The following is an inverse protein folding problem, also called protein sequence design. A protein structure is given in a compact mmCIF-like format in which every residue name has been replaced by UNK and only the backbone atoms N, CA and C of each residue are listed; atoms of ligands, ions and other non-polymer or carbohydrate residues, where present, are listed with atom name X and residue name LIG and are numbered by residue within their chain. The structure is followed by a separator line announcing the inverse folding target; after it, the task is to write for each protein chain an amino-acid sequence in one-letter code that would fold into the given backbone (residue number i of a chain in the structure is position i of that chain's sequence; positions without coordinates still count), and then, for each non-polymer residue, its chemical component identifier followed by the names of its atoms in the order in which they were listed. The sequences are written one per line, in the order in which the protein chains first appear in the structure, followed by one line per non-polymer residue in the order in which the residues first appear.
data_IF_324863122577
#
_entry.id   IF_324863122577
#
_cell.length_a   1.000
_cell.length_b   1.000
_cell.length_c   1.000
_cell.angle_alpha   90.00
_cell.angle_beta   90.00
_cell.angle_gamma   90.00
#
_symmetry.space_group_name_H-M   'P 1'
#
loop_
_entity.id
_entity.type
_entity.pdbx_description
1 polymer ?
#
# COMPACT_ATOMS: atom_id res chain seq x y z
N UNK A 1 25.22 -5.10 -13.10
CA UNK A 1 25.66 -3.33 -13.39
C UNK A 1 25.76 -3.21 -12.05
N UNK A 2 26.80 -2.24 -12.07
CA UNK A 2 27.20 -1.41 -10.91
C UNK A 2 26.40 -0.36 -10.00
N UNK A 3 25.47 -0.37 -9.23
CA UNK A 3 24.75 0.44 -8.64
C UNK A 3 26.09 1.50 -7.60
N UNK A 4 26.99 1.86 -8.24
CA UNK A 4 27.96 2.81 -7.91
C UNK A 4 27.09 3.97 -8.78
N UNK A 5 25.98 4.41 -8.11
CA UNK A 5 25.12 5.96 -7.98
C UNK A 5 26.52 6.68 -7.64
N UNK A 6 27.44 7.37 -8.56
CA UNK A 6 28.13 8.39 -8.71
C UNK A 6 27.88 9.96 -7.68
N UNK A 7 27.68 9.46 -6.08
CA UNK A 7 27.35 10.49 -5.80
C UNK A 7 28.43 12.21 -6.09
N UNK A 8 27.99 12.66 -6.15
CA UNK A 8 28.53 14.35 -6.80
C UNK A 8 30.10 14.78 -5.97
N UNK A 9 30.34 13.67 -4.89
CA UNK A 9 31.20 14.14 -3.61
C UNK A 9 32.29 13.63 -3.24
N UNK A 10 32.59 13.17 -5.20
CA UNK A 10 34.10 12.04 -5.23
C UNK A 10 33.58 10.39 -4.88
N UNK A 11 34.91 9.72 -5.55
CA UNK A 11 34.61 8.45 -6.03
C UNK A 11 35.42 7.88 -4.51
N UNK A 12 34.65 7.20 -3.68
CA UNK A 12 34.23 6.16 -2.30
C UNK A 12 35.68 5.72 -2.61
N UNK A 13 36.93 5.96 -2.10
CA UNK A 13 38.45 5.10 -2.20
C UNK A 13 37.94 3.94 -1.27
N UNK A 14 37.99 2.64 -1.68
CA UNK A 14 37.91 1.75 -0.49
C UNK A 14 39.89 1.60 0.12
N UNK A 15 39.96 1.52 1.25
CA UNK A 15 41.07 1.20 1.50
C UNK A 15 41.35 -0.43 2.32
N UNK A 16 40.44 -1.10 2.24
CA UNK A 16 40.48 -2.60 2.30
C UNK A 16 41.41 -3.39 1.51
N UNK A 17 42.33 -4.05 2.44
CA UNK A 17 43.03 -4.85 1.60
C UNK A 17 42.02 -6.73 1.33
N UNK A 18 41.00 -6.81 1.85
CA UNK A 18 40.15 -7.63 1.10
C UNK A 18 39.04 -7.20 0.05
N UNK A 19 39.21 -7.64 -0.49
CA UNK A 19 38.04 -7.39 -1.79
C UNK A 19 36.27 -7.96 -1.25
N UNK A 20 35.71 -6.86 -1.53
CA UNK A 20 34.38 -7.02 -0.94
C UNK A 20 33.58 -8.48 -1.91
N UNK A 21 33.48 -9.09 -1.12
CA UNK A 21 33.01 -10.55 -1.68
C UNK A 21 31.20 -9.90 -2.32
N UNK A 22 30.66 -9.54 -1.69
CA UNK A 22 28.95 -9.32 -1.71
C UNK A 22 28.96 -7.25 -1.53
N UNK A 23 28.34 -6.44 -2.71
CA UNK A 23 28.04 -5.41 -2.94
C UNK A 23 27.75 -4.77 -1.57
N UNK A 24 27.47 -3.79 -1.10
CA UNK A 24 26.52 -3.02 0.34
C UNK A 24 24.90 -3.27 -0.52
N UNK A 25 24.11 -3.98 0.98
CA UNK A 25 22.80 -3.84 0.11
C UNK A 25 22.19 -2.50 0.63
N UNK A 26 21.46 -1.91 -0.41
CA UNK A 26 20.25 -0.59 -0.57
C UNK A 26 19.13 -0.67 1.01
N UNK A 27 20.24 -0.35 1.78
CA UNK A 27 19.27 0.26 3.16
C UNK A 27 17.96 0.50 2.96
N UNK A 28 17.65 1.72 2.09
CA UNK A 28 16.49 2.53 2.36
C UNK A 28 15.32 1.71 1.37
N UNK A 29 15.96 0.21 0.64
CA UNK A 29 15.16 0.08 -0.41
C UNK A 29 13.94 -0.68 -0.20
N UNK A 30 14.24 -1.61 1.10
CA UNK A 30 12.51 -1.73 2.02
C UNK A 30 11.75 -0.27 2.23
N UNK A 31 12.16 0.82 2.30
CA UNK A 31 11.02 1.79 2.89
C UNK A 31 10.75 2.76 1.60
N UNK A 32 11.59 2.62 0.63
CA UNK A 32 11.27 3.21 -1.09
C UNK A 32 10.28 1.96 -1.33
N UNK A 33 10.37 0.81 -1.98
CA UNK A 33 9.65 0.13 -2.52
C UNK A 33 8.35 -0.88 -1.23
N UNK A 34 8.40 0.02 -0.20
CA UNK A 34 6.84 -0.23 0.68
C UNK A 34 6.11 0.74 0.16
N UNK A 35 6.89 2.03 0.08
CA UNK A 35 5.94 3.44 -0.07
C UNK A 35 5.42 3.18 -1.74
N UNK A 36 6.63 2.97 -2.78
CA UNK A 36 6.07 2.76 -3.83
C UNK A 36 4.58 1.65 -4.27
N UNK A 37 4.72 0.67 -3.59
CA UNK A 37 3.45 -0.17 -3.53
C UNK A 37 2.49 0.18 -2.67
N UNK A 38 2.63 0.97 -1.79
CA UNK A 38 1.43 1.59 -1.25
C UNK A 38 0.66 2.98 -1.87
N UNK A 39 1.44 3.62 -2.79
CA UNK A 39 1.37 4.57 -3.58
C UNK A 39 0.68 3.67 -5.36
N UNK A 40 1.32 3.42 -5.62
CA UNK A 40 1.05 2.89 -6.93
C UNK A 40 1.18 3.75 -7.97
N UNK A 41 1.59 4.78 -7.45
CA UNK A 41 1.52 6.02 -8.54
C UNK A 41 1.65 5.80 -9.90
N UNK A 42 2.63 5.00 -10.45
CA UNK A 42 2.79 5.09 -11.69
C UNK A 42 2.27 4.06 -12.44
N UNK A 43 1.11 3.37 -11.73
CA UNK A 43 -0.12 2.29 -12.52
C UNK A 43 -0.91 2.61 -12.83
N UNK A 44 -1.22 2.72 -13.44
CA UNK A 44 -2.87 2.76 -14.33
C UNK A 44 -3.63 2.30 -13.73
N UNK A 45 -4.94 2.64 -13.49
CA UNK A 45 -5.42 2.62 -12.02
C UNK A 45 -6.35 0.70 -12.47
N UNK A 46 -6.25 0.58 -13.92
CA UNK A 46 -6.68 -1.02 -14.40
C UNK A 46 -5.48 -1.92 -14.00
N UNK A 47 -4.41 -1.61 -13.88
CA UNK A 47 -3.24 -2.21 -13.73
C UNK A 47 -2.68 -2.27 -12.09
N UNK A 48 -3.33 -1.49 -11.07
CA UNK A 48 -3.23 -1.66 -9.72
C UNK A 48 -3.74 -2.82 -9.40
N UNK A 49 -2.78 -3.44 -8.31
CA UNK A 49 -2.98 -4.30 -7.14
C UNK A 49 -3.75 -4.27 -6.01
N UNK A 50 -4.51 -4.90 -5.51
CA UNK A 50 -5.69 -4.30 -4.55
C UNK A 50 -4.68 -4.31 -3.21
N UNK A 51 -3.36 -3.58 -3.26
CA UNK A 51 -2.86 -3.47 -1.74
C UNK A 51 -2.50 -2.33 -1.73
N UNK A 52 -2.46 -1.63 -0.67
CA UNK A 52 -1.61 -0.52 0.13
C UNK A 52 -2.87 0.62 -0.25
N UNK A 53 -2.90 1.89 -0.64
CA UNK A 53 -4.14 2.12 -0.58
C UNK A 53 -5.16 2.52 -1.93
N UNK A 54 -4.76 1.23 -2.93
CA UNK A 54 -5.92 0.57 -3.47
C UNK A 54 -6.94 -0.17 -2.53
N UNK A 55 -6.78 -1.02 -2.09
CA UNK A 55 -7.05 -2.07 -0.51
C UNK A 55 -7.76 -1.22 0.42
N UNK A 56 -7.23 0.04 0.95
CA UNK A 56 -8.23 0.59 1.41
C UNK A 56 -9.44 1.57 1.03
N UNK A 57 -9.19 2.15 0.04
CA UNK A 57 -10.64 2.71 -0.63
C UNK A 57 -11.68 1.36 -1.21
N UNK A 58 -10.90 -0.08 -1.82
CA UNK A 58 -11.44 -1.28 -2.12
C UNK A 58 -12.51 -1.98 -0.63
N UNK A 59 -11.80 -1.36 0.55
CA UNK A 59 -12.54 -2.26 1.73
C UNK A 59 -13.59 -1.59 2.66
N UNK A 60 -13.64 0.16 2.18
CA UNK A 60 -14.28 0.89 2.41
C UNK A 60 -15.56 1.14 1.64
N UNK A 61 -15.76 0.63 0.12
CA UNK A 61 -16.41 1.14 -0.99
C UNK A 61 -16.77 -0.56 -1.30
N UNK A 62 -18.19 -0.68 -1.80
CA UNK A 62 -19.23 0.66 -2.04
C UNK A 62 -20.00 0.58 -0.09
N UNK A 63 -20.01 2.13 -0.14
CA UNK A 63 -21.22 2.49 0.76
C UNK A 63 -22.32 3.18 0.69
N UNK A 64 -23.23 2.23 1.40
CA UNK A 64 -24.50 2.30 1.12
C UNK A 64 -25.21 3.00 2.52
N UNK A 65 -26.37 3.89 1.76
CA UNK A 65 -27.34 4.45 2.85
C UNK A 65 -27.80 3.65 3.23
N UNK A 66 -28.16 3.88 4.54
CA UNK A 66 -29.49 3.24 5.68
C UNK A 66 -30.42 2.41 5.02
N UNK A 67 -31.10 3.24 4.30
CA UNK A 67 -32.33 3.27 3.07
C UNK A 67 -32.17 2.47 2.25
N UNK A 68 -30.36 2.07 1.83
CA UNK A 68 -30.41 1.41 0.58
C UNK A 68 -30.95 2.28 -0.64
N UNK A 69 -31.24 3.12 -0.98
CA UNK A 69 -31.61 4.01 -1.63
C UNK A 69 -30.14 4.65 -2.39
N UNK A 70 -29.49 4.82 -2.12
CA UNK A 70 -28.32 5.15 -2.83
C UNK A 70 -26.52 3.94 -2.27
N UNK A 71 -26.38 4.70 -3.44
CA UNK A 71 -24.71 3.60 -3.02
C UNK A 71 -23.61 4.45 -3.97
N UNK A 72 -22.40 4.30 -3.21
CA UNK A 72 -21.32 5.20 -3.47
C UNK A 72 -20.34 4.26 -3.84
N UNK A 73 -19.67 4.26 -4.85
CA UNK A 73 -18.95 3.35 -5.31
C UNK A 73 -17.43 4.06 -5.82
N UNK A 74 -16.56 3.76 -5.18
CA UNK A 74 -15.10 3.95 -5.70
C UNK A 74 -14.87 3.13 -6.90
N UNK A 75 -14.34 4.55 -8.24
CA UNK A 75 -13.84 4.00 -9.38
C UNK A 75 -12.32 3.55 -9.57
N UNK A 76 -11.77 4.95 -9.00
CA UNK A 76 -10.37 5.33 -9.18
C UNK A 76 -9.70 6.23 -8.02
N UNK A 77 -8.43 6.57 -8.24
CA UNK A 77 -7.68 7.74 -7.63
C UNK A 77 -7.10 7.66 -8.37
N UNK A 78 -6.24 8.71 -8.78
CA UNK A 78 -5.06 9.41 -9.88
C UNK A 78 -4.55 10.17 -8.35
N UNK A 79 -2.58 10.04 -8.43
CA UNK A 79 -1.93 10.70 -7.57
C UNK A 79 -1.02 11.98 -8.45
N UNK A 80 -1.17 13.46 -8.18
CA UNK A 80 -0.50 14.52 -8.81
C UNK A 80 -1.52 14.98 -10.37
N UNK A 81 -0.23 15.75 -10.66
CA UNK A 81 -0.79 15.77 -12.44
C UNK A 81 0.30 15.28 -13.42
N UNK A 82 0.22 14.42 -14.03
CA UNK A 82 1.22 13.52 -14.82
C UNK A 82 0.92 14.58 -16.29
N UNK A 83 1.86 15.34 -16.51
CA UNK A 83 1.84 15.78 -18.03
C UNK A 83 3.56 16.12 -18.17
N UNK A 84 3.72 16.90 -19.51
CA UNK A 84 4.24 17.33 -20.23
C UNK A 84 4.90 18.66 -19.44
N UNK A 85 6.11 19.41 -19.91
CA UNK A 85 6.56 20.71 -19.61
C UNK A 85 5.33 22.07 -19.91
N UNK A 86 4.63 21.86 -21.34
CA UNK A 86 4.19 23.01 -21.59
C UNK A 86 2.36 22.35 -20.88
N UNK A 87 2.06 21.15 -20.37
CA UNK A 87 0.87 20.92 -20.38
C UNK A 87 0.10 20.42 -21.37
N UNK A 88 0.29 19.92 -22.61
CA UNK A 88 -0.17 19.57 -23.95
C UNK A 88 -0.58 18.61 -23.42
N UNK A 89 0.18 17.57 -23.31
CA UNK A 89 -0.02 15.82 -23.57
C UNK A 89 0.23 15.86 -22.01
N UNK A 90 -0.95 15.19 -21.21
CA UNK A 90 -1.69 14.62 -19.97
C UNK A 90 -1.74 12.90 -20.45
N UNK A 91 -1.84 13.02 -18.95
CA UNK A 91 -2.34 11.30 -18.82
C UNK A 91 -0.54 10.31 -18.79
N UNK A 92 -0.65 9.39 -17.36
CA UNK A 92 -0.16 7.96 -17.22
C UNK A 92 -0.08 6.89 -18.66
N UNK A 93 -1.02 7.14 -19.60
CA UNK A 93 -1.01 6.53 -20.37
C UNK A 93 0.28 6.67 -21.43
N UNK A 94 0.70 8.09 -21.51
CA UNK A 94 1.74 8.12 -22.15
C UNK A 94 3.18 7.97 -21.79
N UNK A 95 3.16 6.89 -20.45
CA UNK A 95 4.30 6.41 -19.83
C UNK A 95 4.50 5.00 -20.62
N UNK A 96 3.85 4.33 -21.52
CA UNK A 96 3.54 3.14 -21.92
C UNK A 96 4.65 3.30 -22.88
N UNK A 97 5.10 1.84 -23.60
CA UNK A 97 6.12 1.77 -24.44
C UNK A 97 5.37 -0.18 -24.76
N UNK A 98 5.44 0.08 -26.48
CA UNK A 98 4.32 -1.08 -26.63
C UNK A 98 5.76 -2.01 -26.98
N UNK A 99 5.78 -3.46 -26.08
CA UNK A 99 6.97 -4.20 -26.81
C UNK A 99 6.85 -4.47 -27.84
N UNK A 100 8.55 -4.44 -28.61
CA UNK A 100 8.69 -4.71 -30.00
C UNK A 100 8.59 -6.43 -30.08
N UNK A 101 8.48 -7.42 -29.16
CA UNK A 101 8.21 -8.75 -29.28
C UNK A 101 7.24 -9.55 -29.02
N UNK A 102 6.38 -8.94 -28.08
CA UNK A 102 5.06 -9.54 -27.97
C UNK A 102 3.66 -8.28 -27.60
N UNK A 103 4.10 -7.23 -28.37
CA UNK A 103 3.39 -5.78 -28.35
C UNK A 103 2.64 -5.52 -26.86
N UNK A 104 2.46 -6.09 -25.77
CA UNK A 104 2.66 -6.24 -24.28
C UNK A 104 2.95 -4.70 -24.12
N UNK A 105 1.62 -4.16 -23.53
CA UNK A 105 1.27 -2.08 -23.04
C UNK A 105 2.46 -2.63 -21.76
N UNK A 106 4.00 -2.07 -21.62
CA UNK A 106 4.50 -1.82 -20.04
C UNK A 106 5.36 -0.48 -19.96
N UNK A 107 5.32 -0.34 -18.78
CA UNK A 107 5.49 0.77 -18.25
C UNK A 107 6.98 0.84 -18.60
N UNK A 108 6.91 2.56 -19.22
CA UNK A 108 8.50 2.87 -19.68
C UNK A 108 9.64 2.87 -18.43
N UNK A 109 10.48 2.73 -18.48
CA UNK A 109 11.71 2.93 -17.89
C UNK A 109 12.52 4.23 -17.53
N UNK A 110 13.13 4.81 -16.34
CA UNK A 110 12.93 6.27 -16.48
C UNK A 110 14.15 6.82 -17.84
N UNK A 111 13.95 7.93 -18.05
CA UNK A 111 14.68 8.57 -19.23
C UNK A 111 16.09 8.29 -19.49
N UNK A 112 16.72 7.76 -18.46
CA UNK A 112 18.33 7.25 -18.65
C UNK A 112 18.45 6.23 -19.11
N UNK A 113 17.69 4.97 -19.46
CA UNK A 113 17.92 3.97 -19.62
C UNK A 113 16.92 3.47 -20.98
N UNK A 114 18.27 3.18 -21.83
CA UNK A 114 17.78 2.85 -23.04
C UNK A 114 16.75 1.80 -23.65
N UNK A 115 16.89 0.81 -22.61
CA UNK A 115 15.90 -0.37 -22.79
C UNK A 115 15.52 -0.96 -21.62
N UNK A 116 14.09 -1.65 -21.60
CA UNK A 116 13.13 -2.19 -20.73
C UNK A 116 12.99 -3.99 -20.86
N UNK A 117 13.10 -4.32 -19.38
CA UNK A 117 12.63 -6.04 -19.71
C UNK A 117 11.44 -5.69 -19.73
N UNK A 118 10.99 -6.83 -20.63
CA UNK A 118 9.59 -6.80 -20.52
C UNK A 118 8.60 -8.00 -20.20
N UNK A 119 7.92 -7.68 -19.06
CA UNK A 119 7.79 -8.78 -18.17
C UNK A 119 6.50 -10.00 -18.79
N UNK A 120 6.52 -9.61 -19.63
CA UNK A 120 5.52 -11.12 -20.76
C UNK A 120 6.63 -11.75 -21.20
N UNK A 121 7.20 -11.47 -22.04
CA UNK A 121 8.04 -12.00 -22.73
C UNK A 121 9.46 -12.47 -22.68
N UNK A 122 10.20 -11.70 -21.64
CA UNK A 122 11.05 -11.40 -21.04
C UNK A 122 12.63 -11.11 -21.95
N UNK A 123 12.30 -10.51 -23.01
CA UNK A 123 12.73 -9.61 -23.73
C UNK A 123 13.41 -8.38 -23.67
N UNK A 124 14.29 -7.96 -24.36
CA UNK A 124 14.32 -6.42 -23.86
C UNK A 124 14.13 -5.50 -24.71
N UNK A 125 13.20 -4.75 -24.77
CA UNK A 125 12.65 -3.61 -25.97
C UNK A 125 13.08 -1.94 -25.91
N UNK A 126 13.18 -1.24 -26.53
CA UNK A 126 13.65 -0.16 -26.23
C UNK A 126 12.60 1.00 -25.51
N UNK A 127 13.48 1.63 -25.02
CA UNK A 127 13.05 2.47 -23.73
C UNK A 127 11.96 3.70 -24.47
N UNK A 128 11.39 3.80 -26.09
CA UNK A 128 10.80 4.55 -26.47
C UNK A 128 9.51 5.28 -25.82
N UNK A 129 10.02 6.13 -24.85
CA UNK A 129 8.95 7.44 -24.02
C UNK A 129 8.42 8.15 -25.22
N UNK A 130 6.97 8.21 -25.37
CA UNK A 130 6.33 9.52 -25.82
C UNK A 130 6.91 11.07 -25.78
N UNK A 131 7.12 11.81 -26.43
CA UNK A 131 7.42 12.71 -26.27
C UNK A 131 6.47 13.96 -26.98
N UNK A 132 6.12 15.10 -26.02
CA UNK A 132 5.35 16.17 -26.84
C UNK A 132 5.80 17.12 -28.06
N UNK A 133 5.15 16.96 -28.73
CA UNK A 133 5.55 17.06 -30.04
C UNK A 133 5.64 18.64 -30.00
N UNK A 134 5.00 19.25 -29.51
CA UNK A 134 5.34 20.89 -28.87
C UNK A 134 6.86 21.58 -28.32
N UNK A 135 6.76 20.11 -27.15
CA UNK A 135 7.93 20.84 -26.11
C UNK A 135 8.96 20.27 -25.89
N UNK A 136 9.22 18.60 -26.82
CA UNK A 136 9.88 17.56 -27.19
C UNK A 136 10.22 17.07 -25.80
N UNK A 137 9.51 16.75 -24.53
CA UNK A 137 9.54 16.51 -23.30
C UNK A 137 8.58 15.79 -23.02
N UNK A 138 8.91 14.15 -22.27
CA UNK A 138 8.25 12.96 -22.13
C UNK A 138 7.36 13.95 -21.04
N UNK A 139 6.14 13.24 -20.65
CA UNK A 139 5.10 13.32 -19.31
C UNK A 139 5.82 12.82 -18.29
N UNK A 140 5.81 13.94 -17.09
CA UNK A 140 6.11 13.80 -15.59
C UNK A 140 5.30 14.02 -14.73
N UNK A 141 5.52 13.70 -13.54
CA UNK A 141 4.61 14.55 -12.35
C UNK A 141 5.18 15.73 -12.07
N UNK A 142 3.79 16.62 -12.53
CA UNK A 142 4.60 17.87 -12.30
C UNK A 142 3.81 18.19 -11.17
N UNK A 143 5.06 18.76 -9.66
CA UNK A 143 5.06 19.51 -8.75
C UNK A 143 5.24 20.72 -8.64
N UNK A 144 4.18 21.26 -7.58
CA UNK A 144 4.29 23.02 -7.61
C UNK A 144 5.67 23.34 -7.10
N UNK A 145 6.20 22.60 -6.30
CA UNK A 145 7.52 23.30 -5.03
C UNK A 145 8.62 21.86 -5.55
N UNK A 146 9.71 22.37 -5.38
CA UNK A 146 10.61 21.47 -5.74
C UNK A 146 11.09 20.76 -4.03
N UNK A 147 11.99 19.94 -3.89
CA UNK A 147 12.37 19.81 -2.45
C UNK A 147 12.83 20.97 -1.78
N UNK A 148 13.92 20.98 -2.28
CA UNK A 148 14.65 22.52 -1.78
C UNK A 148 13.31 23.80 -1.42
N UNK A 149 12.62 23.61 -2.06
CA UNK A 149 11.15 24.76 -2.29
C UNK A 149 10.74 24.87 -0.83
N UNK A 150 10.71 23.47 -1.17
CA UNK A 150 9.65 22.79 0.25
C UNK A 150 10.72 22.96 1.80
N UNK A 151 11.93 23.39 1.69
CA UNK A 151 12.58 23.03 2.94
C UNK A 151 12.80 24.50 3.55
N UNK A 152 12.61 25.15 2.52
CA UNK A 152 13.33 26.72 2.45
C UNK A 152 11.58 27.33 2.99
N UNK A 153 10.81 26.93 2.15
CA UNK A 153 9.58 27.75 2.95
C UNK A 153 8.79 27.01 3.83
N UNK A 154 9.03 26.01 4.58
CA UNK A 154 8.38 25.73 5.47
C UNK A 154 6.93 24.72 4.86
N UNK A 155 7.30 24.29 3.72
CA UNK A 155 6.16 23.35 3.25
C UNK A 155 6.23 21.99 2.97
N UNK A 156 4.81 21.46 2.71
CA UNK A 156 5.23 19.54 2.66
C UNK A 156 5.09 19.42 1.22
N UNK A 157 6.60 18.45 1.19
CA UNK A 157 6.23 17.90 -0.03
C UNK A 157 5.54 16.75 -0.32
N UNK A 158 4.35 17.37 -1.58
CA UNK A 158 2.79 16.70 -1.55
C UNK A 158 2.75 16.50 -2.74
N UNK A 159 2.17 15.75 -3.13
CA UNK A 159 1.12 15.58 -4.26
C UNK A 159 -0.67 15.36 -4.46
N UNK A 160 -1.16 16.21 -4.86
CA UNK A 160 -2.81 15.74 -4.65
C UNK A 160 -3.12 14.36 -4.97
N UNK A 161 -3.72 14.00 -4.07
CA UNK A 161 -4.79 12.79 -4.38
C UNK A 161 -6.20 13.30 -4.83
N UNK A 162 -6.51 12.49 -6.28
CA UNK A 162 -8.16 13.01 -6.64
C UNK A 162 -8.72 11.95 -6.22
N UNK A 163 -9.78 11.46 -6.29
CA UNK A 163 -10.78 10.31 -6.55
C UNK A 163 -11.76 10.33 -7.37
N UNK A 164 -12.06 9.36 -7.68
CA UNK A 164 -13.65 9.27 -8.77
C UNK A 164 -14.36 8.22 -8.10
N UNK A 165 -15.36 8.82 -7.55
CA UNK A 165 -16.68 8.14 -7.30
C UNK A 165 -17.68 8.27 -7.96
N UNK A 166 -18.43 6.98 -8.20
CA UNK A 166 -19.97 7.01 -8.77
C UNK A 166 -21.22 6.92 -7.46
N UNK A 167 -21.69 7.61 -7.56
CA UNK A 167 -23.08 7.59 -7.23
C UNK A 167 -24.13 7.04 -7.87
N UNK A 168 -24.41 5.84 -7.03
CA UNK A 168 -25.80 4.98 -7.94
C UNK A 168 -27.09 5.20 -7.22
N UNK A 169 -28.07 5.92 -7.80
CA UNK A 169 -29.27 6.01 -6.95
C UNK A 169 -30.64 5.13 -7.33
N UNK A 170 -30.90 4.09 -6.31
CA UNK A 170 -31.87 3.51 -7.00
C UNK A 170 -33.48 3.90 -6.32
N UNK A 171 -34.42 3.39 -7.22
CA UNK A 171 -35.59 3.39 -7.17
C UNK A 171 -36.67 2.42 -6.74
N UNK A 172 -37.70 2.21 -6.33
CA UNK A 172 -38.25 1.49 -5.95
C UNK A 172 -39.07 0.74 -7.06
N UNK A 173 -39.20 -0.09 -7.78
CA UNK A 173 -40.07 -0.39 -9.01
C UNK A 173 -41.10 -1.31 -8.56
N UNK A 174 -42.16 -1.46 -9.31
CA UNK A 174 -43.77 -2.06 -9.30
C UNK A 174 -43.48 -3.79 -8.64
N UNK A 175 -43.27 -4.08 -7.41
CA UNK A 175 -43.14 -5.13 -7.34
C UNK A 175 -41.35 -5.40 -6.09
N UNK A 176 -41.05 -4.28 -6.05
CA UNK A 176 -40.19 -4.26 -4.64
C UNK A 176 -38.86 -4.64 -5.38
N UNK A 177 -38.40 -4.54 -6.48
CA UNK A 177 -37.24 -4.98 -7.32
C UNK A 177 -36.83 -3.37 -7.65
N UNK A 178 -35.39 -3.26 -7.21
CA UNK A 178 -34.29 -2.00 -7.30
C UNK A 178 -34.08 -1.75 -8.32
N UNK A 179 -34.34 -0.26 -8.71
CA UNK A 179 -34.06 0.10 -10.23
C UNK A 179 -33.03 0.90 -9.94
N UNK A 180 -31.97 0.73 -11.15
CA UNK A 180 -30.97 2.32 -11.42
C UNK A 180 -31.68 3.17 -11.65
N UNK A 181 -32.01 4.19 -10.86
CA UNK A 181 -32.55 5.69 -11.76
C UNK A 181 -31.74 6.60 -12.49
N UNK A 182 -30.43 6.43 -10.98
CA UNK A 182 -29.25 7.59 -11.86
C UNK A 182 -27.87 7.65 -11.20
N UNK A 183 -26.86 7.54 -12.44
CA UNK A 183 -25.64 7.39 -12.12
C UNK A 183 -24.74 8.48 -12.57
N UNK A 184 -24.23 9.20 -11.15
CA UNK A 184 -23.60 10.06 -11.18
C UNK A 184 -21.62 9.86 -10.74
N UNK A 185 -20.95 10.01 -12.21
CA UNK A 185 -19.32 9.88 -11.59
C UNK A 185 -18.54 11.09 -11.41
N UNK A 186 -17.90 11.90 -10.57
CA UNK A 186 -17.29 12.97 -10.03
C UNK A 186 -16.02 12.47 -9.62
N UNK A 187 -15.13 13.37 -10.58
CA UNK A 187 -13.62 13.48 -10.05
C UNK A 187 -13.72 13.98 -8.53
N UNK A 188 -12.63 13.84 -7.38
CA UNK A 188 -13.09 14.71 -5.98
C UNK A 188 -11.70 14.94 -5.87
N UNK A 189 -11.31 16.19 -5.25
CA UNK A 189 -9.60 16.44 -4.69
C UNK A 189 -10.14 15.93 -3.17
N UNK A 190 -9.15 14.82 -3.16
CA UNK A 190 -9.47 14.11 -1.71
C UNK A 190 -8.53 14.67 -0.73
N UNK A 191 -7.67 15.08 -0.66
CA UNK A 191 -6.32 15.95 0.05
C UNK A 191 -5.31 15.49 -0.76
N UNK A 192 -3.84 15.83 0.25
CA UNK A 192 -2.34 15.62 -0.10
C UNK A 192 -2.28 14.74 0.09
N UNK A 193 -1.06 14.07 -0.41
CA UNK A 193 -0.28 12.90 0.27
C UNK A 193 1.12 13.27 -0.19
N UNK A 194 1.87 13.08 0.79
CA UNK A 194 3.32 13.92 0.97
C UNK A 194 4.38 12.61 0.00
N UNK A 195 5.16 13.18 -0.74
CA UNK A 195 5.93 12.03 -1.51
C UNK A 195 7.10 12.05 -0.33
N UNK A 196 7.96 10.57 -0.79
CA UNK A 196 8.93 9.93 -0.28
C UNK A 196 10.06 10.57 -1.26
N UNK A 197 11.32 11.63 -0.62
CA UNK A 197 12.46 11.92 -1.55
C UNK A 197 13.37 11.11 -2.01
N UNK A 198 14.03 10.80 -3.01
CA UNK A 198 15.35 9.91 -3.39
C UNK A 198 15.59 9.25 -2.26
N UNK A 199 16.22 10.00 -1.01
CA UNK A 199 16.69 9.59 0.15
C UNK A 199 16.12 8.96 1.04
N UNK A 200 14.57 8.84 0.73
CA UNK A 200 13.54 7.71 1.37
C UNK A 200 13.39 8.80 3.01
N UNK A 201 13.70 9.70 2.64
CA UNK A 201 12.78 10.94 3.40
C UNK A 201 11.57 11.21 3.41
N UNK A 202 10.77 12.08 3.99
CA UNK A 202 9.45 12.79 3.90
C UNK A 202 9.93 14.31 4.24
N UNK A 203 9.48 15.34 3.34
CA UNK A 203 9.80 17.12 4.03
C UNK A 203 8.05 17.26 4.60
N UNK A 204 8.25 17.56 6.04
CA UNK A 204 6.60 17.65 5.83
C UNK A 204 7.04 19.10 7.19
N UNK A 205 6.33 20.60 6.74
CA UNK A 205 6.25 21.29 7.15
C UNK A 205 7.34 22.05 6.78
N UNK A 206 8.56 21.95 6.15
CA UNK A 206 9.88 22.22 5.85
C UNK A 206 10.80 21.35 6.56
N UNK A 207 10.55 20.34 7.87
CA UNK A 207 11.60 19.25 7.83
C UNK A 207 11.38 18.13 7.66
N UNK A 208 12.52 17.43 7.60
CA UNK A 208 12.97 15.97 7.35
C UNK A 208 12.83 15.21 7.91
N UNK A 209 11.82 14.53 7.44
CA UNK A 209 11.40 13.10 8.84
C UNK A 209 11.61 11.76 8.08
N UNK A 210 12.12 10.39 8.96
CA UNK A 210 11.99 9.29 8.86
C UNK A 210 10.97 8.33 9.01
N UNK A 211 10.49 7.48 8.08
CA UNK A 211 9.42 6.53 9.09
C UNK A 211 10.33 5.31 9.77
N UNK A 212 10.61 5.53 11.02
CA UNK A 212 10.85 4.50 10.99
C UNK A 212 10.64 3.12 11.44
N UNK A 213 10.82 1.54 10.91
CA UNK A 213 10.50 0.80 11.00
C UNK A 213 10.49 -0.02 12.29
N UNK A 214 9.30 -0.76 12.97
CA UNK A 214 8.94 -1.01 14.24
C UNK A 214 8.98 -2.27 14.23
N UNK A 215 10.02 -3.03 14.83
CA UNK A 215 9.43 -4.75 15.18
C UNK A 215 8.18 -4.73 16.17
N UNK A 216 7.51 -5.57 15.65
CA UNK A 216 6.06 -6.07 16.64
C UNK A 216 6.12 -7.39 16.39
N UNK A 217 5.24 -8.44 17.33
CA UNK A 217 5.31 -9.64 17.09
C UNK A 217 4.25 -9.90 16.14
N UNK A 218 4.30 -10.91 15.91
CA UNK A 218 3.64 -11.20 14.30
C UNK A 218 2.27 -11.53 14.92
N UNK A 219 1.06 -11.38 14.54
CA UNK A 219 -0.14 -12.08 14.55
C UNK A 219 -0.25 -12.96 14.18
N UNK A 220 -0.93 -14.55 15.25
CA UNK A 220 -0.75 -15.43 15.00
C UNK A 220 -1.48 -16.11 16.00
N UNK A 221 -1.08 -17.28 16.26
CA UNK A 221 -1.42 -17.73 17.46
C UNK A 221 0.40 -18.85 18.15
N UNK A 222 0.54 -18.72 19.21
CA UNK A 222 1.85 -19.04 19.31
C UNK A 222 1.69 -20.27 20.54
N UNK A 223 2.51 -21.18 20.72
CA UNK A 223 2.59 -22.29 22.18
C UNK A 223 3.31 -22.24 22.66
N UNK A 224 3.49 -22.22 24.05
CA UNK A 224 4.54 -21.93 24.73
C UNK A 224 4.31 -22.71 25.83
N UNK A 225 5.67 -23.87 26.39
CA UNK A 225 5.23 -24.82 27.48
C UNK A 225 6.32 -24.00 28.63
N UNK A 226 5.85 -23.28 29.32
CA UNK A 226 6.37 -22.77 30.30
C UNK A 226 7.03 -24.03 31.96
N UNK A 227 6.06 -24.80 32.23
CA UNK A 227 6.42 -25.80 32.48
C UNK A 227 6.10 -26.84 32.30
N UNK A 228 6.55 -28.22 32.59
CA UNK A 228 5.78 -29.62 31.87
C UNK A 228 4.36 -29.89 31.95
N UNK A 229 4.46 -29.37 33.02
CA UNK A 229 2.56 -28.98 33.00
C UNK A 229 1.36 -28.16 33.11
N UNK A 230 2.10 -26.87 32.44
CA UNK A 230 1.59 -25.54 32.36
C UNK A 230 1.91 -25.28 30.74
N UNK A 231 0.75 -25.32 29.63
CA UNK A 231 0.58 -25.36 28.47
C UNK A 231 0.18 -23.74 28.39
N UNK A 232 0.60 -23.14 27.39
CA UNK A 232 -0.18 -21.57 27.33
C UNK A 232 0.03 -21.47 25.63
N UNK A 233 -1.57 -21.32 25.28
CA UNK A 233 -1.85 -20.92 23.64
C UNK A 233 -1.91 -19.38 23.52
N UNK A 234 -1.21 -18.33 23.14
CA UNK A 234 -1.27 -17.24 22.97
C UNK A 234 -1.94 -16.62 21.40
N UNK A 235 -2.89 -15.94 21.42
CA UNK A 235 -3.87 -14.98 20.41
C UNK A 235 -3.27 -13.74 20.31
N UNK A 236 -2.43 -13.57 19.02
CA UNK A 236 -1.87 -11.98 18.99
C UNK A 236 -2.70 -11.78 18.00
N UNK A 237 -3.56 -10.62 17.62
CA UNK A 237 -4.29 -10.65 16.97
C UNK A 237 -3.71 -9.28 15.71
N UNK A 238 -4.25 -9.09 14.99
CA UNK A 238 -3.52 -7.66 13.92
C UNK A 238 -3.66 -6.14 14.72
N UNK A 239 -4.66 -6.42 15.61
CA UNK A 239 -5.07 -5.42 15.82
C UNK A 239 -6.31 -5.24 17.17
N UNK A 240 -6.00 -5.22 18.07
CA UNK A 240 -6.80 -5.70 19.61
C UNK A 240 -5.99 -6.24 20.48
N UNK A 241 -7.18 -6.71 21.41
CA UNK A 241 -6.30 -7.26 22.86
C UNK A 241 -5.80 -8.70 22.47
N UNK A 242 -4.82 -9.46 23.39
CA UNK A 242 -4.39 -10.16 22.95
C UNK A 242 -5.01 -11.46 24.15
N UNK A 243 -5.29 -12.66 23.10
CA UNK A 243 -5.94 -13.69 24.29
C UNK A 243 -4.95 -15.01 24.67
N UNK A 244 -4.64 -15.45 25.93
CA UNK A 244 -3.97 -16.15 26.40
C UNK A 244 -5.08 -17.04 27.40
N UNK A 245 -4.86 -18.53 26.54
CA UNK A 245 -5.06 -19.51 27.29
C UNK A 245 -4.30 -20.56 27.85
N UNK A 246 -4.81 -20.50 28.96
CA UNK A 246 -3.60 -21.20 29.96
C UNK A 246 -4.01 -22.61 30.62
N UNK A 247 -2.89 -23.75 30.64
CA UNK A 247 -4.02 -24.53 31.65
C UNK A 247 -3.43 -24.49 33.02
N UNK A 248 -4.02 -24.47 34.28
CA UNK A 248 -3.93 -24.92 35.48
C UNK A 248 -3.31 -26.40 35.61
N UNK A 249 -2.37 -26.22 37.14
CA UNK A 249 -1.82 -27.70 37.68
C UNK A 249 -2.88 -28.80 38.04
N UNK A 250 -4.44 -28.53 37.62
CA UNK A 250 -5.24 -29.10 37.90
C UNK A 250 -6.23 -29.25 36.17
N UNK A 251 -5.21 -28.89 35.15
CA UNK A 251 -5.87 -29.40 34.09
C UNK A 251 -7.37 -28.75 33.63
N UNK A 252 -7.84 -27.41 34.51
CA UNK A 252 -8.32 -26.89 34.35
C UNK A 252 -7.94 -25.64 33.16
N UNK A 253 -8.75 -25.17 31.93
CA UNK A 253 -8.18 -24.23 30.88
C UNK A 253 -9.19 -23.04 31.36
N UNK A 254 -7.57 -21.64 31.40
CA UNK A 254 -8.58 -20.45 31.68
C UNK A 254 -8.33 -19.82 30.92
N UNK A 255 -8.85 -18.25 30.73
CA UNK A 255 -8.55 -17.39 29.58
C UNK A 255 -8.43 -16.20 30.17
N UNK A 256 -7.16 -15.69 29.42
CA UNK A 256 -7.11 -14.53 30.16
C UNK A 256 -7.12 -13.16 28.79
N UNK A 257 -7.81 -11.94 28.66
CA UNK A 257 -7.79 -11.00 28.30
C UNK A 257 -6.82 -10.25 28.62
N UNK A 258 -6.15 -9.21 27.53
CA UNK A 258 -5.37 -8.36 27.95
C UNK A 258 -4.87 -8.61 28.98
N UNK A 259 -4.00 -9.50 29.60
CA UNK A 259 -3.28 -9.74 30.87
C UNK A 259 -3.98 -9.37 32.28
N UNK A 260 -5.53 -9.52 31.77
CA UNK A 260 -6.64 -8.79 32.77
C UNK A 260 -7.02 -10.32 33.97
N UNK A 261 -7.65 -10.41 34.35
CA UNK A 261 -8.23 -11.22 35.50
C UNK A 261 -8.50 -12.62 34.58
N UNK A 262 -8.20 -13.16 35.13
CA UNK A 262 -8.07 -14.87 34.34
C UNK A 262 -9.79 -15.49 34.54
N UNK A 263 -10.66 -16.04 33.47
CA UNK A 263 -11.50 -16.64 33.96
C UNK A 263 -11.84 -18.17 33.52
N UNK A 264 -12.79 -18.79 33.68
CA UNK A 264 -12.98 -20.32 32.92
C UNK A 264 -12.91 -20.22 31.20
N UNK A 265 -11.94 -21.15 31.30
CA UNK A 265 -12.59 -21.28 29.50
C UNK A 265 -13.62 -21.66 28.63
N UNK A 266 -14.46 -22.12 29.64
CA UNK A 266 -15.75 -22.56 29.03
C UNK A 266 -16.80 -21.20 29.20
N UNK A 267 -16.57 -20.34 30.41
CA UNK A 267 -17.50 -18.89 30.15
C UNK A 267 -17.10 -18.68 28.82
N UNK A 268 -15.75 -18.46 27.91
CA UNK A 268 -15.46 -17.75 27.11
C UNK A 268 -16.01 -18.37 26.02
N UNK A 269 -16.07 -20.25 25.93
CA UNK A 269 -16.54 -20.54 24.60
C UNK A 269 -17.62 -20.48 24.26
N UNK A 270 -18.52 -20.10 25.41
CA UNK A 270 -20.04 -19.90 25.17
C UNK A 270 -20.49 -18.54 24.93
N UNK A 271 -19.83 -17.57 25.79
CA UNK A 271 -19.55 -16.37 24.78
C UNK A 271 -19.41 -16.33 23.31
N UNK A 272 -18.64 -17.27 23.13
CA UNK A 272 -17.97 -17.55 21.68
C UNK A 272 -19.24 -18.19 20.55
N UNK A 273 -20.33 -18.35 21.28
CA UNK A 273 -21.62 -19.17 20.59
C UNK A 273 -21.91 -20.45 20.61
N UNK A 274 -20.97 -21.46 21.60
CA UNK A 274 -21.02 -22.79 22.33
C UNK A 274 -21.87 -22.74 23.42
N UNK A 275 -23.14 -22.93 23.23
CA UNK A 275 -24.28 -22.55 24.27
C UNK A 275 -24.20 -23.88 25.43
N UNK A 276 -24.25 -25.11 24.51
CA UNK A 276 -24.26 -26.35 25.29
C UNK A 276 -23.27 -26.96 26.12
N UNK A 277 -23.23 -27.70 26.95
CA UNK A 277 -22.05 -28.84 27.13
C UNK A 277 -21.69 -29.79 26.39
N UNK A 278 -22.77 -30.30 25.37
CA UNK A 278 -22.46 -31.22 24.45
C UNK A 278 -21.70 -30.38 23.15
N UNK A 279 -21.80 -29.44 22.53
CA UNK A 279 -20.90 -28.57 21.49
C UNK A 279 -19.65 -28.15 22.12
N UNK A 280 -19.31 -28.28 23.35
CA UNK A 280 -18.19 -27.92 24.25
C UNK A 280 -17.52 -29.22 24.19
N UNK A 281 -17.84 -30.49 24.48
CA UNK A 281 -16.93 -31.75 24.21
C UNK A 281 -17.12 -32.38 23.16
N UNK A 282 -17.72 -32.14 22.11
CA UNK A 282 -17.54 -32.13 20.91
C UNK A 282 -16.51 -31.46 20.07
N UNK A 283 -16.10 -29.72 20.55
CA UNK A 283 -14.90 -29.60 20.11
C UNK A 283 -13.38 -29.46 20.80
N UNK A 284 -13.43 -30.62 22.10
CA UNK A 284 -12.40 -31.23 22.45
C UNK A 284 -12.85 -32.18 23.08
#
# INVERSE_FOLDING_TARGET
MSLTQKIETGERVNFSKIRATIPLPNLIAVQKSSYEQFLQMGLLAEERHNTGLQAVFSSVFPFSDFRSACELHFVRFVLGTWECKCGRLKGLEHLRIDCQHCAAHIKAAEPRETSVVCPACGQGTANAVPHCPTCGNPVGLRLNYSETDCRERGLTYAVPLKVTFRLVVFEEGEGGERRIRDVKEEELYFGELPLMTETGTFIINGTERVIVSQLHRSPGVSFTRETPTSLLAKVVPYRGSWIEFEFDKKQVLYVRIDRKRRFPGTAFMRALGLESNQQLIEVF
#
